data_IF_312364396348
#
_entry.id   IF_312364396348
#
_cell.length_a   1.000
_cell.length_b   1.000
_cell.length_c   1.000
_cell.angle_alpha   90.00
_cell.angle_beta   90.00
_cell.angle_gamma   90.00
#
_symmetry.space_group_name_H-M   'P 1'
#
loop_
_entity.id
_entity.type
_entity.pdbx_description
1 polymer ?
#
# COMPACT_ATOMS: atom_id res chain seq x y z
N UNK A 1 -13.38 20.88 -5.70
CA UNK A 1 -13.21 19.26 -4.86
C UNK A 1 -13.60 18.17 -6.49
N UNK A 2 -12.84 16.93 -6.84
CA UNK A 2 -12.58 16.14 -7.73
C UNK A 2 -13.20 14.65 -7.24
N UNK A 3 -14.38 14.27 -8.01
CA UNK A 3 -14.84 13.08 -7.59
C UNK A 3 -13.41 11.63 -7.91
N UNK A 4 -13.68 10.96 -6.77
CA UNK A 4 -13.19 9.61 -6.51
C UNK A 4 -12.83 9.18 -8.10
N UNK A 5 -10.95 8.99 -8.68
CA UNK A 5 -11.34 8.17 -9.96
C UNK A 5 -10.89 6.63 -9.91
N UNK A 6 -11.89 6.52 -9.17
CA UNK A 6 -11.81 4.89 -8.77
C UNK A 6 -13.39 4.70 -8.56
N UNK A 7 -13.83 3.26 -9.28
CA UNK A 7 -15.32 3.17 -9.12
C UNK A 7 -15.60 2.64 -7.86
N UNK A 8 -16.80 3.34 -7.03
CA UNK A 8 -16.85 2.70 -5.88
C UNK A 8 -18.33 2.41 -5.70
N UNK A 9 -18.94 1.15 -5.21
CA UNK A 9 -19.70 0.00 -5.81
C UNK A 9 -19.91 0.48 -4.12
N UNK A 10 -21.43 0.26 -3.87
CA UNK A 10 -22.41 -0.23 -2.64
C UNK A 10 -23.55 -0.95 -2.79
N UNK A 11 -23.40 -2.41 -2.33
CA UNK A 11 -24.32 -3.33 -2.52
C UNK A 11 -25.55 -2.95 -1.12
N UNK A 12 -26.65 -2.44 -1.73
CA UNK A 12 -27.76 -1.54 -0.42
C UNK A 12 -28.08 -2.95 0.58
N UNK A 13 -27.73 -4.41 -0.48
CA UNK A 13 -28.91 -5.49 0.81
C UNK A 13 -28.18 -5.73 1.76
N UNK A 14 -26.19 -5.70 1.35
CA UNK A 14 -25.53 -5.99 1.86
C UNK A 14 -24.57 -4.88 3.13
N UNK A 15 -24.34 -3.90 2.32
CA UNK A 15 -23.67 -3.01 2.98
C UNK A 15 -22.16 -2.82 2.56
N UNK A 16 -21.84 -4.31 1.65
CA UNK A 16 -20.05 -4.10 1.24
C UNK A 16 -20.52 -3.11 0.09
N UNK A 17 -18.81 -2.70 0.53
CA UNK A 17 -18.52 -1.47 -0.61
C UNK A 17 -17.58 -2.53 -1.26
N UNK A 18 -17.48 -1.92 -2.46
CA UNK A 18 -16.43 -2.41 -3.49
C UNK A 18 -15.27 -1.71 -4.25
N UNK A 19 -14.35 -2.03 -4.81
CA UNK A 19 -13.86 -1.08 -5.85
C UNK A 19 -13.04 -2.66 -6.70
N UNK A 20 -13.78 -1.85 -8.31
CA UNK A 20 -13.02 -3.06 -8.87
C UNK A 20 -13.12 -4.65 -8.65
N UNK A 21 -14.44 -4.67 -8.21
CA UNK A 21 -15.24 -5.91 -7.40
C UNK A 21 -14.31 -6.20 -6.12
N UNK A 22 -13.81 -5.58 -5.82
CA UNK A 22 -12.59 -5.85 -4.30
C UNK A 22 -13.46 -6.03 -3.26
N UNK A 23 -13.67 -6.39 -2.24
CA UNK A 23 -14.42 -5.94 -0.99
C UNK A 23 -13.72 -4.84 -0.42
N UNK A 24 -14.11 -3.61 -0.03
CA UNK A 24 -13.55 -2.80 0.94
C UNK A 24 -14.55 -2.35 1.68
N UNK A 25 -13.29 -2.15 3.17
CA UNK A 25 -14.09 -1.21 4.37
C UNK A 25 -13.84 0.30 4.14
N UNK A 26 -15.16 0.93 4.12
CA UNK A 26 -14.87 2.95 4.21
C UNK A 26 -15.07 2.83 5.80
N UNK A 27 -13.65 3.15 6.15
CA UNK A 27 -13.24 3.21 7.44
C UNK A 27 -12.95 4.71 8.58
N UNK A 28 -13.26 5.60 9.53
CA UNK A 28 -12.73 6.89 9.49
C UNK A 28 -10.99 6.57 9.93
N UNK A 29 -10.41 7.27 9.19
CA UNK A 29 -8.57 7.47 9.11
C UNK A 29 -8.49 7.08 10.51
N UNK A 30 -9.04 8.36 12.03
CA UNK A 30 -8.88 8.61 13.28
C UNK A 30 -8.53 7.07 13.57
N UNK A 31 -9.84 6.24 13.37
CA UNK A 31 -9.67 5.23 14.21
C UNK A 31 -9.04 3.80 13.77
N UNK A 32 -8.78 4.24 12.01
CA UNK A 32 -7.47 3.26 11.81
C UNK A 32 -6.27 4.02 12.41
N UNK A 33 -5.95 4.72 12.68
CA UNK A 33 -4.41 5.24 13.32
C UNK A 33 -4.39 5.23 14.82
N UNK A 34 -5.90 5.17 15.61
CA UNK A 34 -5.63 5.20 16.86
C UNK A 34 -5.29 3.77 17.47
N UNK A 35 -6.09 2.76 16.37
CA UNK A 35 -6.08 1.70 16.40
C UNK A 35 -4.27 0.86 15.94
N UNK A 36 -3.73 1.94 15.10
CA UNK A 36 -2.37 1.22 14.72
C UNK A 36 -1.50 1.49 15.89
N UNK A 37 -1.84 2.42 16.26
CA UNK A 37 -0.71 3.26 17.45
C UNK A 37 -1.25 2.16 18.89
N UNK A 38 -1.89 2.25 19.18
CA UNK A 38 -2.47 1.10 20.51
C UNK A 38 -1.54 -0.10 20.15
N UNK A 39 -1.53 -0.56 18.98
CA UNK A 39 -1.23 -1.97 18.87
C UNK A 39 0.87 -1.50 18.94
N UNK A 40 0.59 -1.14 18.55
CA UNK A 40 2.27 -0.51 18.76
C UNK A 40 3.02 -0.21 20.02
N UNK A 41 2.13 0.73 20.53
CA UNK A 41 2.55 0.84 22.13
C UNK A 41 2.33 -0.78 22.99
N UNK A 42 1.16 -1.28 22.92
CA UNK A 42 1.09 -2.20 23.57
C UNK A 42 2.18 -3.60 22.92
N UNK A 43 2.76 -3.29 22.28
CA UNK A 43 3.70 -3.97 21.34
C UNK A 43 5.15 -3.56 21.51
N UNK A 44 6.32 -3.84 20.47
CA UNK A 44 7.00 -2.91 20.08
C UNK A 44 6.79 -2.38 18.27
N UNK A 45 7.67 -1.25 17.76
CA UNK A 45 7.38 -0.59 16.75
C UNK A 45 8.22 -2.21 15.82
N UNK A 46 9.45 -2.48 16.47
CA UNK A 46 9.90 -3.65 15.32
C UNK A 46 9.18 -4.95 15.10
N UNK A 47 8.49 -5.59 16.41
CA UNK A 47 8.19 -6.80 16.20
C UNK A 47 6.38 -6.27 15.55
N UNK A 48 5.56 -5.45 15.32
CA UNK A 48 4.50 -4.45 14.93
C UNK A 48 5.28 -4.38 13.51
N UNK A 49 5.94 -3.87 13.49
CA UNK A 49 6.55 -3.60 11.93
C UNK A 49 6.46 -5.03 10.85
N UNK A 50 7.35 -5.99 11.71
CA UNK A 50 7.29 -7.36 11.14
C UNK A 50 5.81 -8.17 11.16
N UNK A 51 4.86 -8.42 11.60
CA UNK A 51 3.51 -8.77 11.53
C UNK A 51 2.85 -8.10 10.43
N UNK A 52 3.09 -6.55 10.31
CA UNK A 52 2.40 -6.06 9.20
C UNK A 52 3.10 -6.22 7.81
N UNK A 53 4.30 -6.47 8.11
CA UNK A 53 5.43 -6.24 6.66
C UNK A 53 4.47 -8.01 5.81
N UNK A 54 4.50 -9.36 6.59
CA UNK A 54 4.09 -10.08 6.31
C UNK A 54 2.81 -9.89 5.36
N UNK A 55 1.74 -9.18 6.24
CA UNK A 55 0.12 -9.31 6.57
C UNK A 55 0.29 -8.39 4.92
N UNK A 56 0.45 -7.39 5.06
CA UNK A 56 0.85 -6.50 4.02
C UNK A 56 1.01 -6.81 2.65
N UNK A 57 2.57 -7.74 2.63
CA UNK A 57 3.21 -8.38 1.48
C UNK A 57 1.77 -9.02 0.48
N UNK A 58 1.49 -10.13 1.26
CA UNK A 58 0.09 -10.84 0.81
C UNK A 58 -0.95 -9.92 0.43
N UNK A 59 -1.65 -9.00 1.27
CA UNK A 59 -2.41 -8.74 0.69
C UNK A 59 -2.17 -7.30 -1.06
N UNK A 60 -0.81 -6.90 -0.42
CA UNK A 60 -0.52 -6.39 -2.16
C UNK A 60 -0.37 -7.50 -3.26
N UNK A 61 -0.05 -8.59 -2.90
CA UNK A 61 0.22 -9.75 -3.96
C UNK A 61 -1.29 -10.12 -4.29
N UNK A 62 -2.34 -10.53 -3.30
CA UNK A 62 -3.52 -10.31 -3.87
C UNK A 62 -4.41 -9.92 -5.07
N UNK A 63 -4.13 -8.16 -4.12
CA UNK A 63 -4.49 -7.38 -4.64
C UNK A 63 -4.08 -7.24 -6.55
N UNK A 64 -2.39 -7.07 -6.35
CA UNK A 64 -2.19 -7.03 -7.96
C UNK A 64 -2.62 -8.46 -9.25
N UNK A 65 -2.82 -9.30 -8.15
CA UNK A 65 -3.37 -10.73 -8.92
C UNK A 65 -5.16 -10.58 -9.53
N UNK A 66 -5.67 -9.33 -8.52
CA UNK A 66 -6.86 -9.46 -8.71
C UNK A 66 -6.88 -8.69 -9.92
N UNK A 67 -5.98 -7.22 -9.84
CA UNK A 67 -6.49 -6.17 -10.66
C UNK A 67 -5.95 -6.25 -12.37
N UNK A 68 -4.38 -6.75 -12.07
CA UNK A 68 -4.29 -7.65 -13.27
C UNK A 68 -5.27 -8.39 -14.57
N UNK A 69 -5.89 -8.95 -13.98
CA UNK A 69 -6.85 -9.60 -14.24
C UNK A 69 -7.67 -8.36 -14.89
N UNK A 70 -8.50 -7.79 -13.87
CA UNK A 70 -9.21 -6.76 -14.13
C UNK A 70 -9.31 -5.76 -15.28
N UNK A 71 -8.25 -5.32 -14.72
CA UNK A 71 -7.67 -4.08 -16.19
C UNK A 71 -6.76 -4.54 -17.22
N UNK A 72 -6.70 -5.90 -17.59
CA UNK A 72 -6.07 -6.38 -18.30
C UNK A 72 -4.51 -5.81 -18.38
N UNK A 73 -3.69 -5.51 -17.33
CA UNK A 73 -2.55 -5.17 -16.97
C UNK A 73 -1.59 -6.17 -16.65
N UNK A 74 -0.05 -6.09 -17.43
CA UNK A 74 1.20 -7.11 -16.60
C UNK A 74 2.26 -6.50 -16.10
N UNK A 75 3.09 -7.88 -15.76
CA UNK A 75 4.17 -7.30 -14.62
C UNK A 75 4.38 -5.96 -14.23
N UNK A 76 5.35 -4.87 -14.57
CA UNK A 76 5.29 -3.73 -13.67
C UNK A 76 4.80 -2.38 -14.13
N UNK A 77 3.72 -2.83 -15.28
CA UNK A 77 2.52 -1.60 -15.28
C UNK A 77 1.68 -2.27 -13.92
N UNK A 78 1.56 -3.47 -13.55
CA UNK A 78 0.53 -3.37 -12.19
C UNK A 78 1.08 -3.00 -11.27
N UNK A 79 2.50 -2.93 -10.62
CA UNK A 79 3.34 -2.09 -9.90
C UNK A 79 2.71 -1.02 -9.98
N UNK A 80 3.11 -0.11 -11.15
CA UNK A 80 2.43 1.42 -11.13
C UNK A 80 1.38 1.38 -11.10
N UNK A 81 0.39 0.59 -11.58
CA UNK A 81 -1.18 0.92 -11.09
C UNK A 81 -1.48 0.95 -9.97
N UNK A 82 -0.84 -0.25 -8.52
CA UNK A 82 -0.98 -0.51 -7.53
C UNK A 82 -0.56 0.84 -6.72
N UNK A 83 0.95 1.51 -6.67
CA UNK A 83 1.42 2.48 -6.11
C UNK A 83 0.28 3.55 -6.40
N UNK A 84 -0.13 4.14 -7.67
CA UNK A 84 -1.39 5.19 -7.85
C UNK A 84 -2.66 4.78 -7.54
N UNK A 85 -2.81 3.24 -6.99
CA UNK A 85 -4.59 3.13 -6.45
C UNK A 85 -4.67 3.26 -5.18
N UNK A 86 -3.52 2.87 -4.36
CA UNK A 86 -2.92 2.87 -2.87
C UNK A 86 -3.55 4.78 -2.35
N UNK A 87 -3.25 5.32 -3.71
CA UNK A 87 -2.91 7.39 -3.30
C UNK A 87 -4.58 7.48 -3.44
N UNK A 88 -4.99 6.73 -4.77
CA UNK A 88 -6.54 7.06 -4.88
C UNK A 88 -7.38 6.85 -3.56
N UNK A 89 -6.99 6.18 -2.94
CA UNK A 89 -7.33 5.42 -1.82
C UNK A 89 -7.38 6.28 -0.50
N UNK A 90 -6.94 7.11 -0.55
CA UNK A 90 -6.17 8.17 0.53
C UNK A 90 -5.63 7.97 1.68
N UNK A 91 -4.35 7.06 0.92
CA UNK A 91 -3.30 6.53 2.17
C UNK A 91 -1.78 7.95 2.26
N UNK A 92 -2.12 8.60 0.97
CA UNK A 92 -1.12 9.85 0.50
C UNK A 92 -0.98 9.93 -0.35
N UNK A 93 -0.20 10.72 -1.39
CA UNK A 93 0.53 11.14 -2.67
C UNK A 93 1.38 10.11 -2.54
N UNK A 94 1.82 8.73 -3.32
CA UNK A 94 2.76 7.73 -4.01
C UNK A 94 3.02 8.27 -5.52
N UNK A 95 4.39 8.32 -5.40
CA UNK A 95 4.99 8.30 -6.99
C UNK A 95 6.22 7.71 -6.89
N UNK A 96 6.34 6.79 -7.72
CA UNK A 96 7.50 6.01 -8.30
C UNK A 96 8.48 7.17 -8.91
N UNK A 97 9.60 6.87 -7.73
CA UNK A 97 10.37 7.88 -9.01
C UNK A 97 11.52 7.15 -9.38
N UNK A 98 12.02 6.17 -9.47
CA UNK A 98 12.71 5.46 -9.99
C UNK A 98 12.28 4.02 -10.12
N UNK A 99 12.17 3.09 -11.23
CA UNK A 99 11.87 1.86 -11.39
C UNK A 99 12.85 1.14 -12.47
N UNK A 100 13.86 -0.19 -11.98
CA UNK A 100 14.38 -1.10 -13.07
C UNK A 100 13.85 -2.21 -12.61
N UNK A 101 13.32 -2.68 -14.02
CA UNK A 101 12.66 -3.44 -14.18
C UNK A 101 13.49 -4.54 -14.58
N UNK A 102 14.55 -4.69 -14.58
CA UNK A 102 15.82 -5.69 -14.52
C UNK A 102 15.87 -6.11 -13.74
N UNK A 103 16.70 -5.75 -12.55
CA UNK A 103 16.73 -6.30 -10.99
C UNK A 103 15.54 -6.05 -10.11
N UNK A 104 14.50 -5.70 -9.99
CA UNK A 104 13.34 -5.46 -9.22
C UNK A 104 13.21 -4.41 -7.86
N UNK A 105 14.38 -3.02 -8.76
CA UNK A 105 14.02 -2.27 -7.62
C UNK A 105 13.49 -0.71 -7.75
N UNK A 106 13.29 -0.47 -6.63
CA UNK A 106 12.20 1.20 -7.14
C UNK A 106 12.20 1.97 -6.43
N UNK A 107 12.25 3.30 -6.14
CA UNK A 107 12.28 4.17 -5.27
C UNK A 107 10.81 4.99 -5.50
N UNK A 108 10.19 5.41 -4.19
CA UNK A 108 8.95 5.50 -4.06
C UNK A 108 8.98 6.90 -3.34
N UNK A 109 8.25 8.35 -3.97
CA UNK A 109 7.88 9.47 -2.68
C UNK A 109 6.66 9.04 -2.01
N UNK A 110 6.55 9.37 -0.91
CA UNK A 110 5.51 9.61 -0.11
C UNK A 110 5.09 11.11 0.15
N UNK A 111 3.60 11.88 -0.19
CA UNK A 111 3.68 13.04 0.23
C UNK A 111 2.40 12.62 0.90
N UNK A 112 1.82 13.82 1.68
CA UNK A 112 0.46 13.91 2.78
C UNK A 112 0.24 12.35 3.25
N UNK A 113 1.24 11.56 3.71
CA UNK A 113 0.89 10.37 4.39
C UNK A 113 -0.07 10.38 5.58
N UNK A 114 -0.84 9.59 5.50
CA UNK A 114 -1.85 9.77 6.75
C UNK A 114 -1.36 9.32 8.23
N UNK A 115 -0.45 8.71 8.04
CA UNK A 115 0.70 8.99 9.66
C UNK A 115 1.21 10.11 9.96
N UNK A 116 1.90 10.75 8.67
CA UNK A 116 2.74 11.81 8.80
C UNK A 116 1.98 13.07 9.23
N UNK A 117 0.65 13.22 8.50
CA UNK A 117 -0.79 14.45 8.74
C UNK A 117 -1.19 13.93 10.31
N UNK A 118 -1.23 13.07 10.59
CA UNK A 118 -1.81 12.89 12.08
C UNK A 118 -0.72 13.07 13.26
N UNK A 119 0.18 12.51 13.32
CA UNK A 119 1.25 12.70 14.62
C UNK A 119 2.36 14.01 14.28
N UNK A 120 1.97 14.30 12.67
CA UNK A 120 3.34 15.76 13.08
C UNK A 120 4.71 15.22 12.38
N UNK A 121 5.54 15.84 11.60
CA UNK A 121 6.68 15.70 11.04
C UNK A 121 7.48 15.63 12.22
N UNK A 122 7.37 16.39 13.38
CA UNK A 122 9.01 16.28 14.45
C UNK A 122 8.64 15.51 15.24
N UNK A 123 8.32 14.03 14.59
CA UNK A 123 8.30 13.25 15.49
C UNK A 123 9.50 12.34 15.99
N UNK A 124 10.66 12.48 14.74
CA UNK A 124 12.14 12.05 15.00
C UNK A 124 12.25 11.12 15.20
N UNK A 125 11.05 10.15 13.86
CA UNK A 125 11.33 8.41 13.73
C UNK A 125 10.52 8.01 12.37
N UNK A 126 10.76 7.05 11.83
CA UNK A 126 9.75 6.58 10.71
C UNK A 126 8.60 6.49 11.20
N UNK A 127 7.37 6.73 10.47
CA UNK A 127 5.99 6.47 10.44
C UNK A 127 5.30 5.40 9.60
N UNK A 128 6.24 5.18 8.61
CA UNK A 128 5.19 4.86 7.23
C UNK A 128 5.77 3.53 7.06
N UNK A 129 7.00 2.87 7.85
CA UNK A 129 6.79 1.12 7.93
C UNK A 129 5.79 0.28 7.31
N UNK A 130 4.49 0.57 7.81
CA UNK A 130 3.91 -0.02 7.22
C UNK A 130 3.91 -0.71 5.76
N UNK A 131 4.20 0.33 5.06
CA UNK A 131 4.15 0.02 3.68
C UNK A 131 4.98 -0.74 2.86
N UNK A 132 5.95 -0.89 3.46
CA UNK A 132 7.17 -1.43 3.12
C UNK A 132 6.69 -3.17 2.62
N UNK A 133 6.04 -3.70 3.39
CA UNK A 133 5.54 -4.94 2.86
C UNK A 133 4.63 -4.99 1.61
N UNK A 134 3.63 -3.97 1.56
CA UNK A 134 3.03 -3.29 -0.07
C UNK A 134 3.93 -3.45 -1.09
N UNK A 135 4.66 -2.84 -0.88
CA UNK A 135 5.71 -2.01 -1.92
C UNK A 135 6.60 -3.69 -2.50
N UNK A 136 7.23 -4.04 -1.16
CA UNK A 136 7.89 -5.56 -1.72
C UNK A 136 6.87 -6.35 -2.42
N UNK A 137 5.22 -6.84 -1.79
CA UNK A 137 4.46 -8.54 -2.56
C UNK A 137 4.07 -7.32 -3.66
N UNK A 138 3.67 -6.43 -3.79
CA UNK A 138 3.00 -5.84 -5.12
C UNK A 138 4.65 -6.05 -6.06
N UNK A 139 6.14 -5.72 -6.03
CA UNK A 139 6.61 -5.96 -7.02
C UNK A 139 7.24 -7.50 -7.35
N UNK A 140 7.30 -8.00 -6.18
CA UNK A 140 7.49 -9.17 -6.25
C UNK A 140 6.43 -10.03 -7.37
N UNK A 141 5.23 -9.73 -7.11
CA UNK A 141 3.97 -10.22 -7.94
C UNK A 141 4.80 -9.65 -9.68
N UNK A 142 5.03 -8.59 -9.67
CA UNK A 142 5.25 -8.42 -10.64
C UNK A 142 6.15 -8.39 -11.67
N UNK A 143 7.47 -9.09 -11.14
CA UNK A 143 8.88 -10.07 -11.01
C UNK A 143 8.23 -10.85 -11.68
N UNK A 144 7.54 -11.74 -10.79
CA UNK A 144 7.16 -13.21 -11.03
C UNK A 144 6.62 -13.45 -12.26
N UNK A 145 5.26 -12.66 -12.77
CA UNK A 145 4.46 -12.74 -13.82
C UNK A 145 5.39 -12.72 -14.86
N UNK A 146 6.70 -11.39 -14.83
CA UNK A 146 7.39 -11.80 -16.13
C UNK A 146 8.53 -12.35 -15.88
N UNK A 147 8.36 -13.97 -15.46
CA UNK A 147 9.69 -14.98 -15.01
C UNK A 147 10.77 -14.28 -14.22
N UNK A 148 10.48 -13.42 -13.38
CA UNK A 148 11.74 -12.73 -13.23
C UNK A 148 11.41 -13.39 -11.18
N UNK A 149 12.05 -14.02 -10.72
CA UNK A 149 12.01 -14.62 -9.18
C UNK A 149 12.89 -13.56 -8.66
N UNK A 150 12.63 -12.50 -7.41
CA UNK A 150 12.86 -11.47 -6.80
C UNK A 150 12.74 -12.10 -5.78
N UNK A 151 14.11 -12.15 -3.99
CA UNK A 151 13.34 -11.84 -3.06
C UNK A 151 13.84 -10.34 -3.14
N UNK A 152 12.47 -9.63 -2.53
CA UNK A 152 12.88 -7.97 -2.35
C UNK A 152 13.00 -7.71 -0.67
N UNK A 153 13.46 -6.67 -0.62
CA UNK A 153 13.16 -5.90 0.70
C UNK A 153 13.19 -4.51 0.76
N UNK A 154 12.39 -3.66 1.41
CA UNK A 154 11.98 -2.34 1.59
C UNK A 154 11.94 -2.27 2.75
N UNK A 155 12.77 -0.37 2.77
CA UNK A 155 12.61 -0.15 3.93
C UNK A 155 11.95 1.59 3.91
N UNK A 156 11.81 2.25 5.08
CA UNK A 156 11.35 4.16 4.88
C UNK A 156 13.16 4.25 5.26
N UNK A 157 13.60 4.83 4.01
CA UNK A 157 14.95 5.07 4.22
C UNK A 157 14.63 6.75 4.59
N UNK A 158 13.98 7.40 4.41
CA UNK A 158 13.54 9.08 5.58
C UNK A 158 11.99 9.37 5.39
N UNK A 159 11.93 10.23 6.70
CA UNK A 159 10.15 10.68 7.07
C UNK A 159 10.60 12.00 7.82
N UNK A 160 9.24 12.79 7.17
CA UNK A 160 9.73 14.17 7.28
C UNK A 160 9.48 14.67 8.59
#
# INVERSE_FOLDING_TARGET
MANPSIPIEVNQNTGIWSTDGLPMVYMPRHFFLNTHFAIEEALTEKLYAKTLYSAGHKSAWDWCKNESRTHRLSGFDVFRHYVSRISQRGWGQFTVTALNEKNGTADICLKHSVFVEHCGADVGRNLCYMYTGWFTGALEWAGQETGKFCSLTSYESSCA
#
